data_IF_448657788201
#
_entry.id   IF_448657788201
#
_cell.length_a   1.000
_cell.length_b   1.000
_cell.length_c   1.000
_cell.angle_alpha   90.00
_cell.angle_beta   90.00
_cell.angle_gamma   90.00
#
_symmetry.space_group_name_H-M   'P 1'
#
loop_
_entity.id
_entity.type
_entity.pdbx_description
1 polymer ?
#
# COMPACT_ATOMS: atom_id res chain seq x y z
N UNK A 1 23.81 46.07 -42.58
CA UNK A 1 24.29 47.10 -41.18
C UNK A 1 22.72 46.60 -40.49
N UNK A 2 23.10 46.06 -39.36
CA UNK A 2 21.80 45.41 -38.34
C UNK A 2 20.51 46.53 -38.15
N UNK A 3 18.99 46.08 -38.05
CA UNK A 3 18.26 46.91 -37.44
C UNK A 3 16.76 45.68 -37.55
N UNK A 4 16.56 45.40 -36.24
CA UNK A 4 15.65 46.34 -35.04
C UNK A 4 13.97 45.95 -35.49
N UNK A 5 13.43 45.14 -35.58
CA UNK A 5 11.67 45.04 -35.40
C UNK A 5 11.46 46.43 -34.48
N UNK A 6 10.17 47.27 -34.95
CA UNK A 6 9.39 47.80 -34.21
C UNK A 6 7.98 47.68 -34.28
N UNK A 7 7.26 46.94 -33.63
CA UNK A 7 5.70 46.46 -32.91
C UNK A 7 5.19 45.99 -31.96
N UNK A 8 4.35 45.78 -31.80
CA UNK A 8 3.59 44.95 -30.37
C UNK A 8 4.17 43.28 -31.01
N UNK A 9 4.67 42.63 -29.68
CA UNK A 9 4.97 41.92 -30.69
C UNK A 9 3.75 40.50 -29.26
N UNK A 10 3.05 39.94 -30.03
CA UNK A 10 2.60 38.94 -28.77
C UNK A 10 3.09 37.94 -28.92
N UNK A 11 4.39 37.74 -27.53
CA UNK A 11 4.99 36.66 -26.93
C UNK A 11 4.36 35.62 -26.15
N UNK A 12 3.53 34.66 -26.68
CA UNK A 12 2.97 33.74 -25.79
C UNK A 12 3.50 33.33 -24.00
N UNK A 13 3.29 34.23 -23.31
CA UNK A 13 3.40 34.24 -22.13
C UNK A 13 2.38 33.02 -21.25
N UNK A 14 2.59 31.84 -21.90
CA UNK A 14 1.84 30.61 -21.29
C UNK A 14 2.58 30.57 -19.84
N UNK A 15 1.79 31.65 -19.23
CA UNK A 15 2.09 31.35 -17.63
C UNK A 15 1.47 30.32 -17.38
N UNK A 16 1.65 28.89 -18.15
CA UNK A 16 1.34 27.41 -17.62
C UNK A 16 1.88 27.06 -16.50
N UNK A 17 1.60 27.47 -15.01
CA UNK A 17 2.59 27.29 -14.09
C UNK A 17 2.47 26.09 -13.57
N UNK A 18 3.60 25.27 -14.30
CA UNK A 18 4.01 23.75 -13.99
C UNK A 18 3.52 23.55 -12.44
N UNK A 19 2.37 23.27 -11.80
CA UNK A 19 2.03 23.00 -10.61
C UNK A 19 2.54 21.10 -10.77
N UNK A 20 3.44 21.25 -9.53
CA UNK A 20 3.58 20.13 -8.44
C UNK A 20 2.19 19.32 -8.30
N UNK A 21 2.21 18.06 -8.91
CA UNK A 21 1.46 17.36 -8.87
C UNK A 21 1.32 16.28 -8.61
N UNK A 22 0.38 14.85 -7.44
CA UNK A 22 0.54 13.93 -7.30
C UNK A 22 -0.21 13.06 -8.18
N UNK A 23 0.91 12.24 -7.91
CA UNK A 23 0.39 11.14 -8.93
C UNK A 23 -0.68 9.80 -8.42
N UNK A 24 -1.33 9.08 -9.12
CA UNK A 24 -2.67 8.22 -8.11
C UNK A 24 -1.95 7.37 -7.44
N UNK A 25 -2.35 7.98 -6.02
CA UNK A 25 -1.96 7.12 -4.53
C UNK A 25 -2.84 5.94 -4.86
N UNK A 26 -4.18 5.44 -4.48
CA UNK A 26 -5.02 4.48 -4.40
C UNK A 26 -4.67 3.71 -6.02
N UNK A 27 -3.71 2.77 -5.59
CA UNK A 27 -3.33 2.30 -6.92
C UNK A 27 -2.66 0.54 -6.05
N UNK A 28 -2.95 -0.54 -7.03
CA UNK A 28 -2.55 -1.79 -6.54
C UNK A 28 -2.25 -2.79 -7.40
N UNK A 29 -0.86 -3.44 -7.38
CA UNK A 29 -0.28 -4.64 -8.38
C UNK A 29 -0.94 -5.73 -7.88
N UNK A 30 -2.03 -6.99 -8.22
CA UNK A 30 -2.56 -8.18 -7.67
C UNK A 30 -1.94 -9.37 -8.89
N UNK A 31 -0.89 -10.58 -8.31
CA UNK A 31 -1.36 -11.13 -9.05
C UNK A 31 -1.36 -12.49 -8.56
N UNK A 32 -1.59 -13.64 -9.31
CA UNK A 32 -2.24 -15.07 -8.89
C UNK A 32 -2.59 -15.49 -10.56
N UNK A 33 -3.85 -16.54 -10.24
CA UNK A 33 -4.52 -17.49 -10.50
C UNK A 33 -5.66 -16.75 -11.02
N UNK A 34 -6.38 -17.01 -12.33
CA UNK A 34 -7.65 -16.88 -12.96
C UNK A 34 -7.93 -18.06 -13.87
N UNK A 35 -9.45 -18.75 -13.83
CA UNK A 35 -9.85 -19.66 -14.94
C UNK A 35 -10.12 -18.79 -16.05
N UNK A 36 -9.11 -18.48 -16.62
CA UNK A 36 -9.39 -17.54 -17.92
C UNK A 36 -9.70 -18.65 -19.31
N UNK A 37 -9.62 -19.96 -19.54
CA UNK A 37 -10.18 -20.72 -20.21
C UNK A 37 -11.68 -20.78 -20.27
N UNK A 38 -12.26 -20.89 -18.72
CA UNK A 38 -14.26 -20.65 -18.86
C UNK A 38 -14.35 -19.30 -19.79
N UNK A 39 -14.02 -18.46 -19.54
CA UNK A 39 -13.99 -16.93 -20.40
C UNK A 39 -13.71 -16.81 -22.06
N UNK A 40 -12.49 -17.05 -22.24
CA UNK A 40 -11.67 -17.19 -23.57
C UNK A 40 -11.46 -18.36 -23.73
N UNK A 41 -12.40 -18.71 -25.21
CA UNK A 41 -12.45 -19.91 -25.76
C UNK A 41 -11.35 -20.58 -26.52
N UNK A 42 -11.10 -19.25 -27.09
CA UNK A 42 -9.61 -19.54 -28.34
C UNK A 42 -8.69 -19.10 -27.34
N UNK A 43 -7.39 -19.98 -27.90
CA UNK A 43 -5.97 -19.37 -27.59
C UNK A 43 -5.26 -18.47 -27.71
N UNK A 44 -5.71 -17.82 -29.04
CA UNK A 44 -5.48 -16.36 -29.33
C UNK A 44 -5.98 -15.48 -28.18
N UNK A 45 -7.46 -15.48 -27.64
CA UNK A 45 -7.84 -14.51 -26.57
C UNK A 45 -7.17 -15.01 -25.52
N UNK A 46 -6.81 -16.47 -24.85
CA UNK A 46 -6.17 -16.43 -23.40
C UNK A 46 -4.95 -15.92 -23.51
N UNK A 47 -4.43 -15.82 -24.74
CA UNK A 47 -3.20 -15.19 -24.34
C UNK A 47 -2.86 -13.65 -23.88
N UNK A 48 -4.15 -12.94 -24.13
CA UNK A 48 -3.90 -11.40 -23.59
C UNK A 48 -4.43 -11.29 -22.70
N UNK A 49 -4.58 -12.16 -21.46
CA UNK A 49 -4.88 -12.65 -20.33
C UNK A 49 -3.61 -13.45 -19.77
N UNK A 50 -2.84 -14.05 -20.14
CA UNK A 50 -2.08 -14.48 -19.94
C UNK A 50 -0.75 -13.33 -19.45
N UNK A 51 0.01 -12.95 -18.23
CA UNK A 51 1.31 -12.19 -18.22
C UNK A 51 0.79 -11.04 -18.88
N UNK A 52 0.17 -10.46 -18.93
CA UNK A 52 -0.73 -9.20 -19.68
C UNK A 52 -1.11 -8.70 -18.14
N UNK A 53 -0.82 -7.12 -17.56
CA UNK A 53 -1.28 -6.48 -16.69
C UNK A 53 -2.56 -5.64 -17.22
N UNK A 54 -3.46 -6.04 -16.62
CA UNK A 54 -5.13 -5.80 -16.79
C UNK A 54 -5.43 -4.64 -15.65
N UNK A 55 -6.05 -3.22 -16.20
CA UNK A 55 -6.39 -3.01 -15.06
C UNK A 55 -8.21 -2.89 -14.65
N UNK A 56 -8.17 -2.77 -13.64
CA UNK A 56 -9.36 -2.75 -13.26
C UNK A 56 -10.42 -1.73 -12.22
N UNK A 57 -11.01 -1.72 -12.89
CA UNK A 57 -11.58 -0.25 -11.94
C UNK A 57 -13.40 -0.90 -11.40
N UNK A 58 -13.88 -1.67 -11.98
CA UNK A 58 -15.33 -1.62 -11.69
C UNK A 58 -15.69 -3.33 -11.41
N UNK A 59 -16.07 -3.86 -10.74
CA UNK A 59 -16.17 -5.19 -10.22
C UNK A 59 -16.71 -6.18 -11.01
N UNK A 60 -17.58 -5.42 -12.34
CA UNK A 60 -18.06 -6.23 -13.63
C UNK A 60 -16.94 -6.84 -14.59
N UNK A 61 -16.07 -6.11 -14.15
CA UNK A 61 -14.88 -6.30 -15.00
C UNK A 61 -13.69 -7.23 -14.75
N UNK A 62 -14.05 -7.91 -13.69
CA UNK A 62 -13.52 -8.92 -12.94
C UNK A 62 -13.89 -10.26 -13.57
N UNK A 63 -15.21 -10.69 -13.99
CA UNK A 63 -15.75 -12.21 -14.27
C UNK A 63 -15.59 -11.62 -16.16
N UNK A 64 -15.83 -10.46 -16.67
CA UNK A 64 -15.42 -10.53 -18.10
C UNK A 64 -13.95 -11.02 -18.39
N UNK A 65 -12.66 -10.50 -17.56
CA UNK A 65 -11.54 -10.38 -18.08
C UNK A 65 -11.20 -11.64 -17.15
N UNK A 66 -11.20 -12.45 -16.29
CA UNK A 66 -10.55 -13.53 -15.25
C UNK A 66 -11.70 -14.61 -15.32
N UNK A 67 -13.05 -14.36 -15.57
CA UNK A 67 -14.11 -15.31 -14.99
C UNK A 67 -14.85 -15.75 -13.85
N UNK A 68 -15.39 -16.84 -13.42
CA UNK A 68 -16.19 -16.86 -11.97
C UNK A 68 -15.06 -17.37 -10.89
N UNK A 69 -15.45 -17.15 -9.80
CA UNK A 69 -14.68 -17.72 -8.65
C UNK A 69 -14.10 -19.34 -8.94
N UNK A 70 -13.81 -19.74 -8.39
CA UNK A 70 -13.31 -21.07 -8.96
C UNK A 70 -12.28 -21.82 -7.70
N UNK A 71 -12.67 -22.44 -6.99
CA UNK A 71 -11.57 -23.28 -6.62
C UNK A 71 -9.81 -23.48 -6.85
N UNK A 72 -9.31 -23.44 -5.92
CA UNK A 72 -7.71 -23.20 -6.53
C UNK A 72 -7.30 -21.91 -7.36
N UNK A 73 -7.90 -21.23 -7.78
CA UNK A 73 -8.07 -20.09 -8.55
C UNK A 73 -7.88 -18.64 -7.66
N UNK A 74 -7.07 -17.59 -7.56
CA UNK A 74 -6.77 -16.63 -6.56
C UNK A 74 -7.44 -15.36 -7.60
N UNK A 75 -7.23 -15.03 -8.37
CA UNK A 75 -7.61 -13.65 -8.44
C UNK A 75 -8.92 -13.27 -8.77
N UNK A 76 -10.14 -14.22 -9.28
CA UNK A 76 -11.20 -13.66 -9.04
C UNK A 76 -11.94 -13.84 -7.31
N UNK A 77 -11.51 -14.19 -6.58
CA UNK A 77 -11.61 -13.93 -5.25
C UNK A 77 -11.73 -13.28 -4.73
N UNK A 78 -10.18 -12.80 -4.61
CA UNK A 78 -9.43 -11.64 -4.27
C UNK A 78 -9.34 -10.21 -4.60
N UNK A 79 -10.02 -10.00 -5.91
CA UNK A 79 -10.55 -9.16 -6.16
C UNK A 79 -12.13 -8.77 -5.74
N UNK A 80 -12.64 -9.72 -5.42
CA UNK A 80 -13.89 -9.63 -5.23
C UNK A 80 -14.34 -8.80 -3.45
N UNK A 81 -13.22 -9.54 -2.71
CA UNK A 81 -12.31 -9.21 -1.46
C UNK A 81 -12.40 -7.90 -1.25
N UNK A 82 -11.39 -7.20 -1.87
CA UNK A 82 -11.00 -6.12 -2.28
C UNK A 82 -12.44 -4.93 -2.46
N UNK A 83 -13.36 -5.57 -4.08
CA UNK A 83 -14.49 -5.13 -3.90
C UNK A 83 -15.14 -4.34 -2.84
N UNK A 84 -15.60 -5.82 -2.35
CA UNK A 84 -16.49 -5.56 -0.97
C UNK A 84 -16.04 -4.44 -0.06
N UNK A 85 -15.30 -4.14 0.00
CA UNK A 85 -14.46 -2.48 0.39
C UNK A 85 -15.27 -1.38 -0.34
N UNK A 86 -15.29 -1.49 -1.55
CA UNK A 86 -15.72 -0.16 -2.24
C UNK A 86 -16.97 0.51 -1.62
N UNK A 87 -17.22 1.49 -1.71
CA UNK A 87 -18.16 2.56 -2.20
C UNK A 87 -18.89 2.79 -3.17
N UNK A 88 -19.91 4.09 -3.37
CA UNK A 88 -20.50 4.16 -4.81
C UNK A 88 -19.72 5.12 -5.85
N UNK A 89 -17.90 4.71 -5.55
CA UNK A 89 -17.05 5.43 -6.51
C UNK A 89 -16.31 4.81 -6.94
N UNK A 90 -16.88 3.38 -6.60
CA UNK A 90 -15.50 2.39 -6.99
C UNK A 90 -14.36 2.34 -6.10
N UNK A 91 -13.41 1.41 -6.71
CA UNK A 91 -12.18 1.16 -5.73
C UNK A 91 -10.81 1.32 -6.73
N UNK A 92 -10.42 2.29 -6.32
CA UNK A 92 -9.16 3.10 -6.73
C UNK A 92 -8.70 2.36 -8.14
N UNK A 93 -7.80 2.30 -8.82
CA UNK A 93 -7.30 1.26 -9.38
C UNK A 93 -5.96 0.22 -9.58
N UNK A 94 -6.55 -1.35 -9.98
CA UNK A 94 -5.97 -2.11 -9.56
C UNK A 94 -5.38 -2.90 -10.86
N UNK A 95 -3.89 -2.90 -11.21
CA UNK A 95 -3.28 -3.53 -11.71
C UNK A 95 -3.70 -5.08 -11.89
N UNK A 96 -3.75 -5.87 -12.92
CA UNK A 96 -3.58 -7.47 -11.99
C UNK A 96 -2.94 -8.21 -13.47
N UNK A 97 -2.54 -9.26 -12.91
CA UNK A 97 -1.39 -9.93 -14.06
C UNK A 97 -2.02 -11.74 -13.37
N UNK A 98 -2.79 -12.53 -14.44
CA UNK A 98 -2.69 -13.64 -14.56
C UNK A 98 -1.57 -14.07 -14.73
N UNK A 99 -1.29 -14.73 -14.11
CA UNK A 99 -0.07 -16.01 -14.61
C UNK A 99 -0.24 -17.00 -15.30
N UNK A 100 -1.74 -17.88 -14.85
CA UNK A 100 -2.14 -19.49 -15.74
C UNK A 100 -2.34 -19.72 -17.13
N UNK A 101 -2.03 -20.31 -17.56
CA UNK A 101 -2.15 -20.61 -18.59
C UNK A 101 -2.37 -22.01 -18.68
N UNK A 102 -3.79 -21.58 -19.67
CA UNK A 102 -4.14 -23.37 -19.40
C UNK A 102 -3.81 -24.65 -20.37
N UNK A 103 -2.48 -23.95 -21.16
CA UNK A 103 -1.89 -24.65 -22.33
C UNK A 103 -1.03 -25.37 -21.80
N UNK A 104 -0.16 -24.89 -20.39
CA UNK A 104 0.80 -25.13 -20.08
C UNK A 104 0.71 -26.00 -18.55
N UNK A 105 0.04 -25.43 -17.80
CA UNK A 105 -0.35 -25.71 -16.65
C UNK A 105 -1.51 -26.73 -16.78
N UNK A 106 -1.31 -28.28 -16.61
CA UNK A 106 -2.30 -28.75 -16.84
C UNK A 106 -1.71 -30.15 -15.77
N UNK A 107 -3.27 -30.84 -15.79
CA UNK A 107 -2.77 -32.29 -14.53
C UNK A 107 -2.38 -33.38 -15.91
N UNK A 108 -2.09 -34.49 -15.47
CA UNK A 108 -2.08 -36.07 -15.58
C UNK A 108 -2.92 -36.23 -16.76
N UNK A 109 -4.03 -35.99 -17.03
CA UNK A 109 -5.41 -35.77 -18.01
C UNK A 109 -5.46 -35.25 -18.34
N UNK A 110 -3.79 -33.89 -18.78
CA UNK A 110 -4.53 -33.02 -19.99
C UNK A 110 -5.32 -31.67 -19.59
N UNK A 111 -5.45 -31.75 -18.10
CA UNK A 111 -6.57 -30.84 -17.99
C UNK A 111 -6.47 -29.48 -17.53
N UNK A 112 -6.71 -28.45 -17.45
CA UNK A 112 -5.96 -27.18 -17.20
C UNK A 112 -6.31 -27.20 -15.73
N UNK A 113 -5.28 -27.19 -15.32
CA UNK A 113 -4.54 -27.38 -13.00
C UNK A 113 -3.81 -25.95 -12.77
N UNK A 114 -4.51 -25.18 -11.53
CA UNK A 114 -4.21 -24.19 -11.48
C UNK A 114 -2.96 -24.55 -9.72
N UNK A 115 -2.72 -25.75 -9.74
CA UNK A 115 -1.96 -26.49 -9.04
C UNK A 115 -0.64 -26.65 -9.38
N UNK A 116 -0.74 -26.57 -11.03
CA UNK A 116 0.95 -26.69 -11.26
C UNK A 116 1.48 -25.20 -11.62
N UNK A 117 0.94 -24.14 -11.63
CA UNK A 117 1.48 -22.82 -11.47
C UNK A 117 2.47 -22.75 -10.15
N UNK A 118 3.52 -22.57 -10.52
CA UNK A 118 4.80 -22.38 -9.62
C UNK A 118 5.38 -21.53 -8.85
N UNK A 119 6.13 -21.13 -8.24
CA UNK A 119 6.82 -20.13 -7.74
C UNK A 119 7.46 -18.96 -8.68
N UNK A 120 8.04 -19.37 -9.34
CA UNK A 120 8.65 -19.52 -10.89
C UNK A 120 7.74 -18.46 -11.35
N UNK A 121 6.99 -19.18 -11.89
CA UNK A 121 5.74 -18.15 -12.56
C UNK A 121 5.32 -16.83 -11.86
N UNK A 122 4.93 -16.87 -10.36
CA UNK A 122 5.03 -15.89 -9.59
C UNK A 122 6.15 -14.60 -9.81
N UNK A 123 6.93 -15.36 -9.45
CA UNK A 123 8.34 -14.06 -8.79
C UNK A 123 8.80 -13.30 -10.91
N UNK A 124 8.66 -14.61 -11.91
CA UNK A 124 8.56 -14.32 -13.23
C UNK A 124 10.08 -14.40 -13.83
N UNK A 125 10.10 -13.41 -14.63
CA UNK A 125 11.62 -13.69 -15.37
C UNK A 125 11.43 -12.44 -16.02
N UNK A 126 12.73 -11.77 -17.17
CA UNK A 126 12.96 -11.50 -18.26
C UNK A 126 13.15 -12.10 -19.20
N UNK A 127 12.80 -11.63 -20.19
CA UNK A 127 12.84 -13.18 -21.54
C UNK A 127 14.27 -12.23 -22.44
N UNK A 128 14.86 -13.05 -23.27
CA UNK A 128 15.60 -12.78 -24.24
C UNK A 128 15.72 -10.84 -24.87
N UNK A 129 14.41 -10.78 -25.07
CA UNK A 129 14.18 -9.34 -25.72
C UNK A 129 14.10 -8.30 -24.52
N UNK A 130 14.10 -8.76 -23.25
CA UNK A 130 14.03 -7.96 -22.04
C UNK A 130 12.55 -7.87 -21.24
N UNK A 131 11.43 -8.35 -22.09
CA UNK A 131 10.36 -8.21 -21.64
C UNK A 131 9.92 -8.78 -20.27
N UNK A 132 9.03 -8.56 -19.33
CA UNK A 132 8.86 -8.74 -17.69
C UNK A 132 8.05 -9.88 -17.94
N UNK A 133 7.85 -10.82 -17.36
CA UNK A 133 6.67 -11.79 -16.45
C UNK A 133 6.47 -11.56 -15.12
N UNK A 134 5.54 -12.23 -14.91
CA UNK A 134 5.39 -12.49 -13.17
C UNK A 134 5.31 -11.01 -12.51
N UNK A 135 5.66 -11.27 -11.18
CA UNK A 135 5.77 -9.95 -10.37
C UNK A 135 6.69 -8.77 -10.67
N UNK A 136 7.78 -9.04 -12.06
CA UNK A 136 8.19 -8.36 -13.23
C UNK A 136 8.12 -7.43 -13.65
N UNK A 137 6.66 -8.01 -13.99
CA UNK A 137 5.12 -6.66 -14.86
C UNK A 137 5.07 -5.46 -14.02
N UNK A 138 5.32 -5.59 -12.44
CA UNK A 138 5.13 -4.00 -11.56
C UNK A 138 6.29 -3.06 -12.26
N UNK A 139 7.57 -3.08 -12.64
CA UNK A 139 8.34 -2.04 -13.58
C UNK A 139 8.00 -1.97 -14.54
N UNK A 140 6.68 -2.86 -15.68
CA UNK A 140 6.30 -2.14 -17.30
C UNK A 140 5.26 -0.91 -16.49
N UNK A 141 4.79 -1.33 -15.83
CA UNK A 141 3.35 -0.41 -15.18
C UNK A 141 3.66 1.03 -15.85
N UNK A 142 4.96 1.54 -15.31
CA UNK A 142 5.34 3.22 -14.93
C UNK A 142 4.83 3.46 -16.89
N UNK A 143 5.84 2.92 -17.85
CA UNK A 143 5.67 2.74 -19.31
C UNK A 143 4.25 2.71 -19.48
N UNK A 144 3.32 2.01 -19.26
CA UNK A 144 2.46 1.49 -19.76
C UNK A 144 1.56 2.33 -19.41
N UNK A 145 1.13 2.75 -17.94
CA UNK A 145 0.16 3.32 -17.23
C UNK A 145 0.50 4.85 -16.90
N UNK A 146 2.02 5.42 -17.04
CA UNK A 146 2.64 6.75 -16.36
C UNK A 146 2.43 6.72 -14.85
N UNK A 147 2.23 5.47 -14.29
CA UNK A 147 2.27 5.37 -12.50
C UNK A 147 2.92 4.02 -12.02
N UNK A 148 3.50 3.75 -10.90
CA UNK A 148 3.94 2.57 -10.28
C UNK A 148 2.82 2.19 -9.31
N UNK A 149 2.72 0.81 -9.33
CA UNK A 149 1.87 0.88 -8.49
C UNK A 149 2.32 0.75 -6.60
N UNK A 150 1.44 1.03 -5.92
CA UNK A 150 1.87 1.56 -4.70
C UNK A 150 1.74 0.10 -3.39
N UNK A 151 0.34 -0.62 -3.54
CA UNK A 151 0.55 -1.77 -2.98
C UNK A 151 0.51 -2.94 -4.05
N UNK A 152 1.23 -3.96 -3.42
CA UNK A 152 1.80 -5.09 -4.40
C UNK A 152 1.26 -6.20 -3.30
N UNK A 153 0.74 -7.10 -3.76
CA UNK A 153 -0.27 -8.40 -3.71
C UNK A 153 0.10 -9.71 -4.35
N UNK A 154 0.53 -10.87 -3.43
CA UNK A 154 0.05 -12.24 -4.27
C UNK A 154 -0.53 -13.26 -3.46
N UNK A 155 -1.80 -12.99 -3.00
CA UNK A 155 -2.18 -14.08 -2.17
C UNK A 155 -2.00 -15.31 -2.43
N UNK A 156 -1.93 -15.91 -1.42
CA UNK A 156 -1.94 -17.83 -1.53
C UNK A 156 -0.79 -18.25 -2.15
N UNK A 157 0.73 -17.15 -2.72
CA UNK A 157 1.59 -17.04 -3.08
C UNK A 157 2.81 -16.53 -2.25
N UNK A 158 2.41 -15.67 -1.38
CA UNK A 158 2.86 -15.21 -0.46
C UNK A 158 3.53 -15.89 0.59
N UNK A 159 2.87 -17.04 1.06
CA UNK A 159 3.55 -18.08 1.63
C UNK A 159 5.17 -18.50 1.05
N UNK A 160 5.04 -18.42 0.14
CA UNK A 160 6.61 -18.96 -0.83
C UNK A 160 7.69 -17.90 -0.34
N UNK A 161 8.72 -17.89 0.22
CA UNK A 161 9.72 -17.68 1.06
C UNK A 161 10.39 -16.47 -0.39
N UNK A 162 10.92 -17.19 -1.32
CA UNK A 162 11.06 -16.31 -3.12
C UNK A 162 9.97 -15.38 -3.28
N UNK A 163 9.00 -16.11 -3.63
CA UNK A 163 8.18 -14.62 -3.92
C UNK A 163 7.98 -13.42 -2.99
N UNK A 164 8.28 -13.55 -1.94
CA UNK A 164 8.32 -12.48 -0.62
C UNK A 164 9.31 -11.48 -1.08
N UNK A 165 10.63 -12.27 -1.16
CA UNK A 165 12.05 -11.87 -1.61
C UNK A 165 11.88 -11.35 -2.99
N UNK A 166 11.31 -11.47 -3.50
CA UNK A 166 10.90 -10.53 -5.18
C UNK A 166 9.91 -9.75 -4.86
N UNK A 167 8.67 -9.74 -3.79
CA UNK A 167 8.08 -8.26 -3.22
C UNK A 167 8.67 -7.55 -2.94
N UNK A 168 9.76 -8.02 -1.65
CA UNK A 168 10.55 -7.00 -1.06
C UNK A 168 11.62 -6.34 -2.14
N UNK A 169 12.19 -7.03 -2.55
CA UNK A 169 13.22 -6.13 -3.96
C UNK A 169 12.03 -5.20 -5.08
N UNK A 170 10.99 -5.70 -5.91
CA UNK A 170 10.34 -4.55 -6.59
C UNK A 170 10.03 -3.46 -5.19
N UNK A 171 9.40 -3.78 -4.30
CA UNK A 171 8.49 -2.57 -3.14
C UNK A 171 10.10 -1.33 -3.14
N UNK A 172 11.21 -2.19 -3.11
CA UNK A 172 12.61 -1.11 -2.83
C UNK A 172 12.39 -0.34 -3.61
N UNK A 173 12.47 -0.76 -5.35
CA UNK A 173 12.83 -0.12 -6.37
C UNK A 173 11.89 0.75 -6.81
N UNK A 174 10.52 0.45 -6.64
CA UNK A 174 9.48 1.67 -7.14
C UNK A 174 8.90 2.16 -6.63
N UNK A 175 9.44 2.46 -4.90
CA UNK A 175 8.95 2.63 -4.03
C UNK A 175 7.09 2.01 -3.43
N UNK A 176 6.85 1.02 -3.32
CA UNK A 176 5.62 0.13 -3.14
C UNK A 176 5.81 -0.35 -1.90
N UNK A 177 4.58 -1.19 -1.27
CA UNK A 177 4.68 -2.37 -0.24
C UNK A 177 4.32 -3.59 -0.66
N UNK A 178 4.26 -4.26 0.13
CA UNK A 178 3.96 -5.60 0.03
C UNK A 178 3.23 -5.65 1.13
N UNK A 179 2.51 -6.97 1.17
CA UNK A 179 1.45 -7.63 2.01
C UNK A 179 1.85 -8.88 2.13
N UNK A 180 1.68 -9.32 3.34
CA UNK A 180 2.15 -11.24 3.52
C UNK A 180 1.00 -11.25 5.01
N UNK A 181 0.63 -12.72 3.93
CA UNK A 181 -0.59 -13.65 5.06
C UNK A 181 0.54 -14.76 6.23
N UNK A 182 -0.28 -14.37 7.26
CA UNK A 182 0.26 -15.69 8.01
C UNK A 182 -0.64 -16.80 7.58
N UNK A 183 -0.26 -18.11 7.56
CA UNK A 183 -0.63 -19.44 7.22
C UNK A 183 -2.05 -19.43 8.37
N UNK A 184 -3.01 -20.58 7.87
CA UNK A 184 -4.31 -20.59 8.14
C UNK A 184 -4.03 -21.41 9.32
N UNK A 185 -4.56 -21.13 10.80
CA UNK A 185 -4.36 -21.59 11.71
C UNK A 185 -3.53 -20.98 12.86
N UNK A 186 -2.66 -20.31 12.53
CA UNK A 186 -1.37 -19.83 13.60
C UNK A 186 -1.62 -19.39 14.43
N UNK A 187 -1.65 -19.66 15.77
CA UNK A 187 -1.29 -18.84 16.92
C UNK A 187 -0.81 -17.77 16.86
N UNK A 188 -1.19 -16.73 17.94
CA UNK A 188 -0.34 -15.39 18.00
C UNK A 188 0.93 -15.96 18.73
N UNK A 189 1.13 -16.87 19.40
CA UNK A 189 2.62 -17.56 20.20
C UNK A 189 3.41 -18.18 19.02
N UNK A 190 3.27 -18.69 17.65
CA UNK A 190 3.52 -18.72 16.50
C UNK A 190 3.93 -17.83 15.70
N UNK A 191 3.18 -17.03 15.45
CA UNK A 191 3.15 -15.70 14.94
C UNK A 191 4.58 -15.02 15.91
N UNK A 192 4.51 -14.65 17.19
CA UNK A 192 6.00 -14.30 17.53
C UNK A 192 6.84 -15.05 17.07
N UNK A 193 6.75 -15.89 17.36
CA UNK A 193 8.25 -17.36 17.41
C UNK A 193 8.64 -16.98 15.54
N UNK A 194 7.56 -16.63 14.54
CA UNK A 194 8.04 -16.47 13.34
C UNK A 194 8.87 -14.71 12.77
N UNK A 195 8.65 -14.19 13.76
CA UNK A 195 9.34 -12.58 13.92
C UNK A 195 10.14 -12.87 14.45
N UNK A 196 10.96 -13.82 14.77
CA UNK A 196 12.36 -14.84 15.63
C UNK A 196 12.65 -15.57 14.62
N UNK A 197 14.34 -16.31 14.73
CA UNK A 197 14.70 -17.27 13.94
C UNK A 197 14.15 -18.93 14.57
N UNK A 198 13.37 -19.25 15.49
CA UNK A 198 12.77 -20.21 15.92
C UNK A 198 11.22 -20.22 14.87
N UNK A 199 10.71 -19.42 14.29
CA UNK A 199 9.69 -19.65 13.77
C UNK A 199 8.81 -20.77 12.78
N UNK A 200 7.69 -21.45 13.11
CA UNK A 200 7.60 -22.57 11.84
C UNK A 200 7.58 -21.85 10.44
N UNK A 201 6.81 -20.57 10.41
CA UNK A 201 6.94 -20.19 8.90
C UNK A 201 7.89 -18.73 9.06
N UNK A 202 8.32 -18.30 8.28
CA UNK A 202 9.26 -17.05 8.20
C UNK A 202 8.98 -15.62 7.90
N UNK A 203 8.64 -14.91 8.94
CA UNK A 203 7.78 -13.47 9.29
C UNK A 203 9.49 -12.55 9.55
N UNK A 204 10.06 -12.90 9.31
CA UNK A 204 11.63 -12.30 9.79
C UNK A 204 12.23 -11.71 8.82
N UNK A 205 11.75 -10.50 8.68
CA UNK A 205 11.90 -9.11 7.65
C UNK A 205 11.99 -8.18 8.56
N UNK A 206 12.73 -6.97 8.32
CA UNK A 206 12.58 -5.73 9.17
C UNK A 206 12.32 -4.85 7.91
N UNK A 207 12.40 -4.73 6.96
CA UNK A 207 11.75 -4.02 5.54
C UNK A 207 10.55 -3.32 6.01
N UNK A 208 10.55 -1.58 5.73
CA UNK A 208 9.52 -0.77 6.15
C UNK A 208 8.16 -1.33 5.48
N UNK A 209 8.96 -1.28 4.41
CA UNK A 209 8.04 -2.14 3.06
C UNK A 209 6.86 -2.84 2.94
N UNK A 210 7.12 -4.03 3.78
CA UNK A 210 6.28 -4.91 4.19
C UNK A 210 5.16 -5.21 5.27
N UNK A 211 4.11 -5.05 5.09
CA UNK A 211 3.31 -5.17 5.88
C UNK A 211 2.20 -6.89 6.28
N UNK A 212 2.53 -6.77 7.41
CA UNK A 212 2.20 -8.50 8.03
C UNK A 212 1.26 -8.78 8.72
N UNK A 213 0.09 -9.35 8.12
CA UNK A 213 -1.27 -9.54 7.92
C UNK A 213 -1.91 -10.97 8.79
N UNK A 214 -2.58 -11.11 9.82
CA UNK A 214 -2.84 -11.62 10.66
C UNK A 214 -3.76 -11.46 11.65
N UNK A 215 -5.23 -12.45 11.40
CA UNK A 215 -5.44 -13.86 11.01
C UNK A 215 -5.65 -13.68 9.79
N UNK A 216 -6.09 -14.88 9.09
CA UNK A 216 -7.20 -15.31 7.63
C UNK A 216 -8.47 -14.71 7.93
N UNK A 217 -9.28 -14.46 7.54
CA UNK A 217 -10.77 -13.94 7.13
C UNK A 217 -11.82 -14.96 7.08
N UNK A 218 -12.53 -15.32 7.54
CA UNK A 218 -13.65 -15.91 7.41
C UNK A 218 -14.69 -15.47 6.24
N UNK A 219 -15.25 -16.45 5.39
CA UNK A 219 -15.81 -15.98 4.24
C UNK A 219 -16.88 -16.70 3.41
N UNK A 220 -18.04 -16.91 3.22
CA UNK A 220 -18.39 -17.80 2.15
C UNK A 220 -18.10 -18.14 0.87
N UNK A 221 -18.03 -19.43 0.39
CA UNK A 221 -17.34 -19.65 -0.64
C UNK A 221 -17.93 -20.20 -1.86
N UNK A 222 -17.73 -18.85 -3.06
CA UNK A 222 -18.43 -18.18 -3.71
C UNK A 222 -18.39 -19.02 -5.08
N UNK A 223 -17.46 -20.27 -4.86
CA UNK A 223 -17.58 -21.02 -6.01
C UNK A 223 -18.55 -22.05 -6.08
N UNK A 224 -19.84 -21.84 -7.29
CA UNK A 224 -20.55 -22.60 -6.78
C UNK A 224 -20.95 -24.22 -7.77
N UNK A 225 -19.61 -24.94 -8.35
CA UNK A 225 -18.63 -25.72 -8.61
C UNK A 225 -18.26 -26.86 -7.63
N UNK A 226 -17.74 -26.04 -6.22
CA UNK A 226 -16.75 -26.50 -5.40
C UNK A 226 -18.41 -27.39 -4.03
N UNK A 227 -17.55 -27.92 -4.23
CA UNK A 227 -18.29 -29.05 -2.72
C UNK A 227 -18.41 -28.27 -1.68
N UNK A 228 -17.53 -27.32 -1.39
CA UNK A 228 -18.11 -26.46 -0.47
C UNK A 228 -19.18 -24.98 -0.40
N UNK A 229 -19.39 -25.14 -1.60
CA UNK A 229 -20.11 -24.01 -2.28
C UNK A 229 -20.77 -23.59 -0.71
N UNK A 230 -21.15 -22.40 -0.19
CA UNK A 230 -22.05 -21.56 0.24
C UNK A 230 -21.32 -21.55 1.71
N UNK A 231 -20.63 -22.44 1.96
CA UNK A 231 -19.72 -22.88 3.21
C UNK A 231 -18.97 -21.66 3.71
N UNK A 232 -18.40 -21.82 4.89
CA UNK A 232 -17.36 -20.57 5.61
C UNK A 232 -15.85 -21.19 4.99
N UNK A 233 -14.99 -20.19 4.39
CA UNK A 233 -13.88 -20.97 4.74
C UNK A 233 -13.18 -19.54 5.15
N UNK A 234 -11.77 -19.85 5.14
CA UNK A 234 -10.98 -18.81 4.93
C UNK A 234 -10.19 -18.77 4.08
N UNK A 235 -10.04 -16.98 4.13
CA UNK A 235 -9.50 -16.18 3.07
C UNK A 235 -8.46 -15.58 3.63
N UNK A 236 -7.40 -14.97 2.59
CA UNK A 236 -6.16 -14.42 3.20
C UNK A 236 -6.73 -12.98 3.58
N UNK A 237 -6.36 -12.12 4.18
CA UNK A 237 -6.34 -11.18 4.95
C UNK A 237 -6.27 -9.82 3.95
N UNK A 238 -4.76 -9.92 3.03
CA UNK A 238 -3.95 -8.59 2.34
C UNK A 238 -5.32 -8.56 1.27
N UNK A 239 -5.80 -9.33 0.86
CA UNK A 239 -6.83 -8.69 0.01
C UNK A 239 -7.86 -7.38 0.55
N UNK A 240 -8.19 -7.96 1.67
CA UNK A 240 -9.06 -7.30 2.16
C UNK A 240 -8.52 -5.69 2.88
N UNK A 241 -7.51 -5.71 3.48
CA UNK A 241 -6.78 -4.82 4.17
C UNK A 241 -6.32 -3.78 2.67
N UNK A 242 -6.29 -4.36 1.49
CA UNK A 242 -5.83 -3.49 0.46
C UNK A 242 -6.80 -2.75 0.15
N UNK A 243 -8.02 -3.19 0.21
CA UNK A 243 -9.11 -2.54 -0.30
C UNK A 243 -9.65 -2.00 0.63
N UNK A 244 -9.47 -2.04 1.96
CA UNK A 244 -9.50 -0.38 3.10
C UNK A 244 -8.63 0.39 2.99
N UNK A 245 -7.27 -0.33 3.00
CA UNK A 245 -6.50 0.94 2.42
C UNK A 245 -6.42 1.83 1.07
N UNK A 246 -6.86 1.17 -0.05
CA UNK A 246 -7.78 1.73 -1.13
C UNK A 246 -8.61 2.70 -1.25
N UNK A 247 -9.62 2.18 -0.37
CA UNK A 247 -10.81 2.84 0.15
C UNK A 247 -10.58 4.22 1.37
N UNK A 248 -9.98 3.90 2.27
CA UNK A 248 -9.29 4.82 2.90
C UNK A 248 -8.61 6.23 2.11
N UNK A 249 -7.61 5.58 0.96
CA UNK A 249 -6.68 6.89 0.13
C UNK A 249 -7.60 7.48 -0.04
N UNK A 250 -8.86 6.89 -0.83
CA UNK A 250 -10.15 7.91 -1.66
C UNK A 250 -10.88 8.73 -0.88
N UNK A 251 -10.94 8.34 0.38
CA UNK A 251 -11.92 9.01 1.27
C UNK A 251 -11.38 9.80 1.98
N UNK A 252 -10.67 9.93 2.73
CA UNK A 252 -9.47 10.30 3.65
C UNK A 252 -8.45 10.94 3.43
N UNK A 253 -7.42 10.22 2.46
CA UNK A 253 -6.39 10.43 1.81
C UNK A 253 -5.04 9.27 1.90
N UNK A 254 -4.15 9.76 1.51
CA UNK A 254 -3.23 8.75 2.11
C UNK A 254 -2.39 9.06 3.20
N UNK A 255 -2.25 9.97 3.80
CA UNK A 255 -1.90 10.44 4.98
C UNK A 255 -2.44 9.75 6.24
N UNK A 256 -3.84 9.37 5.81
CA UNK A 256 -4.49 8.85 7.05
C UNK A 256 -4.00 7.08 7.15
N UNK A 257 -4.32 6.65 8.51
CA UNK A 257 -3.95 5.14 8.74
C UNK A 257 -5.23 4.41 8.05
N UNK A 258 -4.78 3.39 7.75
CA UNK A 258 -5.44 2.15 7.59
C UNK A 258 -6.41 1.22 9.13
N UNK A 259 -5.92 1.56 10.12
CA UNK A 259 -6.43 1.75 11.48
C UNK A 259 -7.61 1.54 11.61
N UNK A 260 -8.24 1.02 12.41
CA UNK A 260 -9.26 1.21 12.93
C UNK A 260 -10.74 1.96 12.18
N UNK A 261 -10.60 0.60 10.92
CA UNK A 261 -11.04 0.89 9.67
C UNK A 261 -12.29 -0.22 9.84
N UNK A 262 -13.30 -0.48 9.33
CA UNK A 262 -14.11 -1.49 9.32
C UNK A 262 -14.13 -2.52 7.74
N UNK A 263 -14.13 -3.70 8.17
CA UNK A 263 -13.61 -4.84 7.10
C UNK A 263 -15.03 -4.93 6.88
N UNK A 264 -15.39 -5.02 5.27
CA UNK A 264 -16.10 -5.09 5.22
C UNK A 264 -16.54 -6.88 4.35
N UNK A 265 -17.49 -7.63 4.19
CA UNK A 265 -17.48 -8.82 3.42
C UNK A 265 -16.97 -9.81 4.03
N UNK A 266 -16.88 -10.35 4.89
CA UNK A 266 -16.29 -11.17 6.08
C UNK A 266 -17.36 -11.29 7.27
N UNK A 267 -17.40 -12.55 7.67
CA UNK A 267 -18.01 -12.99 8.77
C UNK A 267 -17.79 -12.93 9.61
N UNK A 268 -15.89 -13.06 9.94
CA UNK A 268 -15.25 -12.38 11.32
C UNK A 268 -13.70 -13.01 10.61
N UNK A 269 -13.02 -13.21 11.84
CA UNK A 269 -11.68 -13.62 11.84
C UNK A 269 -11.51 -14.74 11.82
N UNK A 270 -10.71 -15.39 11.34
CA UNK A 270 -10.80 -16.86 10.96
C UNK A 270 -10.00 -17.45 12.20
N UNK A 271 -9.05 -16.72 13.12
CA UNK A 271 -8.92 -17.31 14.59
C UNK A 271 -9.38 -15.72 15.39
N UNK A 272 -9.72 -16.39 16.67
CA UNK A 272 -9.99 -15.89 17.75
C UNK A 272 -8.53 -14.27 17.65
N UNK A 273 -9.39 -13.12 17.96
CA UNK A 273 -8.37 -12.01 18.64
C UNK A 273 -8.85 -11.20 19.60
N UNK A 274 -8.43 -11.67 20.71
CA UNK A 274 -8.24 -10.82 21.91
C UNK A 274 -8.16 -9.30 21.87
N UNK A 275 -9.10 -8.52 22.12
CA UNK A 275 -9.34 -7.18 22.17
C UNK A 275 -9.84 -6.57 23.93
N UNK A 276 -8.89 -6.12 24.95
CA UNK A 276 -9.14 -6.00 25.96
C UNK A 276 -9.12 -4.19 26.25
N UNK A 277 -9.76 -3.58 26.59
CA UNK A 277 -9.67 -2.14 26.16
C UNK A 277 -8.78 -1.47 27.81
N UNK A 278 -7.87 -1.12 27.44
CA UNK A 278 -6.95 -0.78 28.11
C UNK A 278 -5.65 -1.93 29.05
N UNK A 279 -5.48 -2.97 28.03
CA UNK A 279 -5.14 -3.83 28.48
C UNK A 279 -3.76 -4.31 27.53
N UNK A 280 -2.52 -3.87 28.14
CA UNK A 280 -1.23 -3.93 27.22
C UNK A 280 -1.15 -5.69 26.91
N UNK A 281 -2.06 -6.04 27.43
CA UNK A 281 -1.29 -7.94 27.26
C UNK A 281 -2.32 -8.46 25.83
N UNK A 282 -3.43 -8.07 25.65
CA UNK A 282 -4.26 -8.35 24.65
C UNK A 282 -3.87 -8.68 23.28
N UNK A 283 -4.31 -9.41 22.92
CA UNK A 283 -3.54 -10.15 21.24
C UNK A 283 -3.27 -8.90 20.53
N UNK A 284 -4.61 -7.78 19.81
CA UNK A 284 -3.73 -7.16 19.65
C UNK A 284 -2.90 -5.86 19.54
N UNK A 285 -2.33 -5.97 21.36
CA UNK A 285 -1.52 -5.06 21.42
C UNK A 285 -0.34 -6.01 21.41
N UNK A 286 0.12 -7.25 21.48
CA UNK A 286 0.79 -7.97 20.99
C UNK A 286 1.41 -8.51 19.73
N UNK A 287 0.46 -8.01 18.67
CA UNK A 287 0.70 -7.83 17.34
C UNK A 287 1.21 -6.84 16.78
N UNK A 288 0.70 -5.63 17.13
CA UNK A 288 1.12 -4.39 17.08
C UNK A 288 2.55 -4.22 17.27
N UNK A 289 2.70 -4.76 18.77
CA UNK A 289 4.17 -4.65 19.20
C UNK A 289 5.25 -5.35 18.22
N UNK A 290 4.76 -6.43 17.76
CA UNK A 290 5.72 -7.14 16.64
C UNK A 290 5.01 -6.15 15.10
N UNK A 291 4.71 -5.50 15.06
CA UNK A 291 4.54 -5.01 13.70
C UNK A 291 3.79 -5.93 12.43
N UNK A 292 2.69 -6.76 13.49
CA UNK A 292 2.09 -7.26 12.60
C UNK A 292 0.34 -6.23 12.55
N UNK A 293 -0.26 -6.28 11.39
CA UNK A 293 -1.46 -5.72 11.24
C UNK A 293 -2.76 -6.80 11.95
N UNK A 294 -3.69 -6.92 12.13
CA UNK A 294 -4.41 -7.67 12.84
C UNK A 294 -5.88 -7.39 12.60
N UNK A 295 -6.85 -8.03 12.96
CA UNK A 295 -8.44 -7.85 12.86
C UNK A 295 -8.61 -7.31 14.42
N UNK A 296 -9.43 -6.56 14.90
CA UNK A 296 -10.22 -6.24 16.19
C UNK A 296 -11.45 -5.83 16.20
N UNK A 297 -12.09 -6.79 17.17
CA UNK A 297 -13.79 -6.78 17.33
C UNK A 297 -13.80 -7.16 18.91
N UNK A 298 -15.34 -6.02 19.09
CA UNK A 298 -15.90 -6.28 20.14
C UNK A 298 -17.03 -5.55 20.59
N UNK A 299 -18.13 -5.85 21.93
CA UNK A 299 -19.10 -5.73 22.01
C UNK A 299 -20.05 -4.37 21.19
N UNK A 300 -20.21 -4.46 19.97
CA UNK A 300 -21.28 -3.10 19.47
C UNK A 300 -20.28 -2.69 18.23
N UNK A 301 -19.27 -3.25 17.96
CA UNK A 301 -18.53 -2.93 16.95
C UNK A 301 -18.09 -4.22 15.66
N UNK A 302 -18.27 -4.43 14.48
CA UNK A 302 -17.65 -5.36 14.25
C UNK A 302 -16.20 -5.43 13.70
N UNK A 303 -16.10 -6.52 12.55
CA UNK A 303 -14.35 -6.33 11.95
C UNK A 303 -13.40 -5.15 11.77
N UNK A 304 -12.55 -4.47 12.54
CA UNK A 304 -12.15 -3.48 11.84
C UNK A 304 -10.10 -3.82 12.11
N UNK A 305 -9.63 -3.32 11.00
CA UNK A 305 -8.32 -3.44 10.96
C UNK A 305 -7.59 -2.90 11.81
N UNK A 306 -6.76 -3.27 12.76
CA UNK A 306 -6.16 -3.07 13.89
C UNK A 306 -4.56 -3.17 13.69
N UNK A 307 -4.02 -2.03 13.66
CA UNK A 307 -2.55 -2.26 13.90
C UNK A 307 -2.14 -0.60 12.06
N UNK A 308 -0.97 0.05 12.79
CA UNK A 308 -0.85 0.31 11.69
C UNK A 308 1.25 0.84 11.55
N UNK A 309 1.49 -0.31 12.25
CA UNK A 309 3.09 -0.59 11.82
C UNK A 309 3.28 -1.48 10.42
N UNK A 310 4.47 -1.51 10.22
CA UNK A 310 4.93 -2.23 9.23
C UNK A 310 5.87 -3.41 9.82
N UNK A 311 6.41 -4.13 9.00
CA UNK A 311 7.47 -5.32 9.71
C UNK A 311 8.88 -5.10 9.98
N UNK A 312 8.86 -3.41 9.65
CA UNK A 312 10.04 -2.53 10.20
C UNK A 312 10.35 -2.58 11.69
N UNK A 313 9.09 -2.37 12.01
CA UNK A 313 9.00 -2.49 13.57
C UNK A 313 9.12 -3.95 14.47
N UNK A 314 10.23 -4.29 15.77
CA UNK A 314 10.24 -3.13 16.58
C UNK A 314 12.10 -2.87 15.97
N UNK A 315 12.21 -3.68 14.98
CA UNK A 315 13.96 -3.34 14.84
C UNK A 315 14.30 -2.05 14.39
N UNK A 316 13.60 -1.14 13.65
CA UNK A 316 13.56 0.32 13.24
C UNK A 316 12.96 1.14 14.39
N UNK A 317 13.39 1.80 14.42
CA UNK A 317 13.00 3.36 15.62
C UNK A 317 12.75 4.04 14.35
N UNK A 318 12.58 4.25 13.96
CA UNK A 318 11.94 5.69 12.58
C UNK A 318 10.62 5.98 12.60
N UNK A 319 9.89 7.04 12.26
CA UNK A 319 8.73 7.24 12.37
C UNK A 319 8.24 6.25 10.57
N UNK A 320 9.58 5.87 9.93
CA UNK A 320 9.05 5.17 8.92
C UNK A 320 8.60 3.93 9.20
N UNK A 321 8.27 3.05 10.47
CA UNK A 321 7.32 2.22 10.68
C UNK A 321 6.60 2.22 10.52
N UNK A 322 5.81 3.60 11.12
CA UNK A 322 3.97 3.83 10.22
C UNK A 322 3.57 3.69 9.32
N UNK A 323 2.66 3.24 8.96
CA UNK A 323 2.23 3.33 7.70
C UNK A 323 1.73 4.06 6.74
N UNK A 324 0.93 4.78 7.73
CA UNK A 324 0.84 6.41 6.75
C UNK A 324 2.48 7.80 6.32
N UNK A 325 3.23 7.04 7.15
CA UNK A 325 4.44 8.09 7.31
C UNK A 325 5.29 7.44 6.02
N UNK A 326 5.29 5.80 5.73
CA UNK A 326 5.97 5.83 4.86
C UNK A 326 4.90 5.95 3.10
N UNK A 327 4.14 5.82 3.45
CA UNK A 327 3.04 6.00 2.24
C UNK A 327 2.59 7.89 1.94
N UNK A 328 2.95 8.32 3.03
CA UNK A 328 3.04 9.93 2.72
C UNK A 328 4.23 10.26 1.92
N UNK A 329 5.62 9.63 2.34
CA UNK A 329 7.20 9.64 1.65
C UNK A 329 6.77 8.97 0.42
N UNK A 330 6.10 8.17 0.35
CA UNK A 330 6.14 7.25 -1.17
C UNK A 330 5.66 8.13 -2.36
N UNK A 331 4.44 8.99 -1.81
CA UNK A 331 3.68 10.08 -2.65
C UNK A 331 4.56 11.10 -2.56
N UNK A 332 4.98 11.35 -2.15
CA UNK A 332 5.65 12.91 -2.15
C UNK A 332 6.83 12.97 -2.97
N UNK A 333 7.95 11.86 -2.51
CA UNK A 333 9.07 11.32 -3.49
C UNK A 333 8.50 11.08 -4.87
N UNK A 334 7.73 10.66 -5.23
CA UNK A 334 7.07 10.26 -6.93
C UNK A 334 6.66 12.11 -7.38
N UNK A 335 5.81 12.70 -6.59
CA UNK A 335 5.29 14.02 -7.23
C UNK A 335 6.45 15.28 -7.59
N UNK A 336 7.79 14.98 -6.28
CA UNK A 336 8.48 15.88 -6.82
C UNK A 336 9.61 15.22 -7.81
N UNK A 337 9.53 13.84 -7.73
CA UNK A 337 10.61 13.26 -8.97
C UNK A 337 9.91 13.16 -10.40
N UNK A 338 8.51 13.78 -10.43
CA UNK A 338 7.84 14.07 -11.96
C UNK A 338 7.96 15.53 -12.23
N UNK A 339 7.93 16.33 -11.26
CA UNK A 339 7.77 17.73 -11.49
C UNK A 339 9.24 18.08 -12.08
N UNK A 340 10.68 17.39 -11.00
CA UNK A 340 11.81 17.35 -11.32
C UNK A 340 12.37 17.21 -12.62
N UNK A 341 11.54 15.93 -13.50
CA UNK A 341 11.31 15.19 -14.36
C UNK A 341 11.74 16.45 -15.87
N UNK A 342 10.68 17.46 -15.37
CA UNK A 342 10.29 18.07 -16.40
C UNK A 342 11.25 19.14 -16.27
N UNK A 343 12.13 19.33 -15.68
CA UNK A 343 13.11 20.41 -15.38
C UNK A 343 14.26 20.00 -15.97
N UNK A 344 14.37 18.61 -15.52
CA UNK A 344 15.91 17.99 -16.76
C UNK A 344 16.40 18.76 -17.88
N UNK A 345 17.49 18.47 -17.65
CA UNK A 345 18.01 19.58 -19.64
C UNK A 345 17.78 20.58 -19.24
N UNK A 346 17.52 21.50 -18.46
CA UNK A 346 17.43 22.90 -19.07
C UNK A 346 18.36 23.75 -17.93
N UNK A 347 18.77 24.74 -18.73
CA UNK A 347 19.80 25.59 -18.22
C UNK A 347 20.06 25.76 -16.44
N UNK A 348 20.75 25.47 -16.17
CA UNK A 348 21.26 25.90 -14.55
C UNK A 348 21.00 27.42 -14.22
N UNK A 349 20.69 28.26 -14.35
CA UNK A 349 20.64 29.58 -14.07
C UNK A 349 20.26 29.79 -12.61
N UNK A 350 20.56 30.78 -11.85
CA UNK A 350 19.98 30.90 -10.41
C UNK A 350 18.45 31.02 -10.56
N UNK A 351 18.24 31.83 -11.12
CA UNK A 351 16.84 32.58 -11.30
C UNK A 351 15.78 30.98 -11.53
N UNK A 352 16.32 29.97 -12.41
CA UNK A 352 15.94 28.24 -12.50
C UNK A 352 15.86 27.70 -11.01
N UNK A 353 17.18 27.78 -10.73
CA UNK A 353 16.84 27.01 -9.06
C UNK A 353 16.18 27.55 -8.14
N UNK A 354 16.17 28.76 -7.75
CA UNK A 354 15.35 29.49 -7.25
C UNK A 354 13.67 29.29 -7.81
N UNK A 355 13.61 29.18 -8.63
CA UNK A 355 12.19 29.19 -9.11
C UNK A 355 11.42 27.70 -9.07
N UNK A 356 13.02 26.24 -8.96
CA UNK A 356 11.89 24.71 -8.71
C UNK A 356 11.94 25.06 -7.06
N UNK A 357 12.93 26.00 -6.41
CA UNK A 357 12.77 25.99 -4.97
C UNK A 357 11.50 26.20 -4.48
N UNK A 358 10.98 27.43 -5.12
CA UNK A 358 9.80 27.73 -4.81
C UNK A 358 8.30 27.20 -5.29
N UNK A 359 8.76 26.39 -5.92
CA UNK A 359 7.39 25.74 -6.21
C UNK A 359 7.48 24.50 -5.35
N UNK A 360 8.30 23.63 -5.24
CA UNK A 360 8.45 23.19 -4.58
C UNK A 360 7.63 22.93 -2.95
N UNK A 361 8.75 24.37 -2.47
CA UNK A 361 8.15 24.75 -1.29
C UNK A 361 7.04 25.13 -1.30
N UNK A 362 6.14 25.79 -2.12
CA UNK A 362 4.97 26.50 -2.63
C UNK A 362 3.89 25.14 -2.28
N UNK A 363 4.00 24.02 -2.58
CA UNK A 363 3.46 22.93 -3.11
C UNK A 363 3.28 22.58 -1.46
N UNK A 364 4.39 21.78 -1.30
CA UNK A 364 4.59 21.30 0.20
C UNK A 364 4.07 21.98 1.63
N UNK A 365 4.41 23.62 1.76
CA UNK A 365 3.88 24.40 2.71
C UNK A 365 2.75 24.30 2.40
N UNK A 366 2.19 24.19 1.29
CA UNK A 366 0.69 23.89 1.34
C UNK A 366 -0.03 22.49 1.80
N UNK A 367 0.58 21.35 2.20
CA UNK A 367 -0.15 20.18 2.73
C UNK A 367 0.64 20.33 4.11
N UNK A 368 1.09 21.43 4.66
CA UNK A 368 1.30 21.84 6.27
C UNK A 368 0.12 22.88 6.46
N UNK A 369 -0.90 22.69 5.60
CA UNK A 369 -2.14 23.94 6.49
C UNK A 369 -3.61 23.19 6.43
N UNK A 370 -4.45 23.91 6.98
CA UNK A 370 -5.28 23.09 6.98
C UNK A 370 -6.36 22.70 8.20
N UNK A 371 -7.34 22.02 8.03
CA UNK A 371 -7.62 21.70 9.60
C UNK A 371 -7.20 19.85 9.48
N UNK A 372 -6.68 19.57 8.60
CA UNK A 372 -6.34 17.86 7.65
C UNK A 372 -4.90 17.78 7.22
N UNK A 373 -3.64 18.48 7.77
CA UNK A 373 -2.87 18.63 7.16
C UNK A 373 -2.06 17.23 6.66
N UNK A 374 -1.58 16.94 5.95
CA UNK A 374 -0.89 15.60 5.41
C UNK A 374 0.80 15.83 5.88
N UNK A 375 1.29 16.96 6.48
CA UNK A 375 2.75 17.32 6.86
C UNK A 375 2.49 18.21 8.30
N UNK A 376 3.75 17.78 9.04
CA UNK A 376 4.00 18.58 9.97
C UNK A 376 4.63 19.72 9.63
N UNK A 377 5.38 19.82 8.69
CA UNK A 377 6.95 20.60 8.22
C UNK A 377 7.42 19.34 6.76
N UNK A 378 7.82 20.98 5.88
CA UNK A 378 8.50 20.39 4.75
C UNK A 378 9.25 21.70 4.31
N UNK A 379 10.38 21.17 3.69
CA UNK A 379 11.46 22.53 3.43
C UNK A 379 12.13 21.42 1.69
N UNK A 380 11.99 22.38 1.16
CA UNK A 380 13.30 21.99 0.46
C UNK A 380 14.25 22.74 -0.50
N UNK A 381 15.28 22.85 -0.61
CA UNK A 381 16.03 23.61 -1.44
C UNK A 381 17.69 23.45 -1.56
N UNK A 382 17.92 24.24 -2.62
CA UNK A 382 19.34 23.98 -2.88
C UNK A 382 20.17 23.48 -1.80
N UNK A 383 20.90 22.60 -2.22
CA UNK A 383 22.11 22.40 -1.17
C UNK A 383 23.28 22.78 -1.26
N UNK A 384 23.35 24.14 -1.07
CA UNK A 384 24.50 24.80 -0.91
C UNK A 384 25.71 24.29 -0.56
N UNK A 385 25.70 23.22 0.33
CA UNK A 385 26.89 23.25 1.01
C UNK A 385 27.73 21.58 0.39
N UNK A 386 26.52 20.87 -0.58
CA UNK A 386 26.92 20.06 -1.15
C UNK A 386 27.48 20.63 -2.64
N UNK A 387 26.85 21.73 -3.00
CA UNK A 387 27.12 22.34 -3.70
C UNK A 387 28.62 22.70 -4.00
N UNK A 388 29.43 22.42 -5.58
CA UNK A 388 30.54 22.72 -5.62
C UNK A 388 30.95 23.26 -7.42
N UNK A 389 31.65 23.91 -7.82
CA UNK A 389 32.05 24.41 -9.23
C UNK A 389 32.15 23.12 -10.04
N UNK A 390 32.69 22.09 -9.50
CA UNK A 390 33.16 20.99 -10.14
C UNK A 390 31.45 20.12 -10.76
N UNK A 391 30.79 20.43 -9.74
CA UNK A 391 29.26 19.72 -10.11
C UNK A 391 28.81 20.53 -10.91
N UNK A 392 28.72 21.88 -10.55
CA UNK A 392 28.08 22.68 -11.51
C UNK A 392 28.75 22.46 -12.94
N UNK A 393 29.94 22.40 -12.90
CA UNK A 393 30.60 21.89 -14.62
C UNK A 393 29.89 20.86 -15.20
N UNK A 394 29.83 19.84 -13.87
CA UNK A 394 28.90 18.34 -14.84
C UNK A 394 27.99 18.79 -14.78
N UNK A 395 27.17 19.39 -14.88
CA UNK A 395 25.75 19.38 -14.54
C UNK A 395 25.01 19.27 -13.44
N UNK A 396 25.66 19.07 -12.41
CA UNK A 396 24.92 18.09 -11.42
C UNK A 396 24.25 19.08 -10.44
N UNK A 397 23.09 19.10 -10.22
CA UNK A 397 22.47 20.18 -9.21
C UNK A 397 21.97 19.31 -8.30
N UNK A 398 22.04 19.31 -6.95
CA UNK A 398 21.48 19.14 -5.73
C UNK A 398 20.96 19.82 -4.77
N UNK A 399 20.02 19.08 -4.50
CA UNK A 399 18.46 19.70 -4.10
C UNK A 399 18.22 18.92 -2.47
N UNK A 400 18.40 19.68 -1.40
CA UNK A 400 17.55 18.76 0.04
C UNK A 400 16.44 18.67 0.16
N UNK A 401 15.69 17.62 0.72
CA UNK A 401 14.31 17.67 0.95
C UNK A 401 14.02 17.05 2.75
N UNK A 402 13.85 18.28 3.43
CA UNK A 402 13.57 17.90 5.06
C UNK A 402 11.39 17.74 4.80
N UNK A 403 11.08 16.80 5.55
CA UNK A 403 9.77 16.81 5.91
C UNK A 403 9.33 16.01 6.89
N UNK A 404 8.21 16.10 7.41
CA UNK A 404 7.43 15.18 8.74
C UNK A 404 6.24 15.26 8.73
N UNK A 405 5.97 13.64 8.42
CA UNK A 405 4.71 13.65 7.93
C UNK A 405 3.96 13.80 9.60
N UNK A 406 2.29 13.89 9.24
CA UNK A 406 1.68 14.15 10.76
C UNK A 406 1.65 13.14 11.56
N UNK A 407 1.89 13.13 12.68
CA UNK A 407 1.77 11.91 13.78
C UNK A 407 0.31 11.41 13.77
N UNK A 408 0.43 10.31 14.35
CA UNK A 408 -0.75 9.20 14.44
C UNK A 408 -1.19 9.16 16.30
N UNK A 409 -2.27 9.09 16.75
CA UNK A 409 -2.32 9.10 18.14
C UNK A 409 -2.66 7.44 17.92
N UNK A 410 -1.45 6.81 18.15
CA UNK A 410 -1.31 5.19 18.28
C UNK A 410 -1.88 5.02 19.69
N UNK A 411 -1.10 5.84 20.60
CA UNK A 411 -1.80 5.38 22.32
C UNK A 411 -2.16 7.02 22.91
N UNK A 412 -3.21 6.66 23.66
CA UNK A 412 -3.77 7.94 24.54
C UNK A 412 -3.88 7.47 25.64
N UNK A 413 -3.36 7.98 26.54
CA UNK A 413 -3.19 8.33 28.05
C UNK A 413 -3.88 8.84 28.84
N UNK A 414 -4.66 8.59 29.67
CA UNK A 414 -4.97 9.89 30.94
C UNK A 414 -4.92 9.52 32.00
N UNK A 415 -4.00 10.47 32.45
CA UNK A 415 -3.82 10.33 33.95
C UNK A 415 -4.91 10.98 34.94
N UNK A 416 -5.36 9.48 35.83
CA UNK A 416 -6.32 9.88 36.68
C UNK A 416 -5.43 10.22 38.02
N UNK A 417 -6.39 11.13 38.92
CA UNK A 417 -5.78 11.51 40.20
C UNK A 417 -7.61 11.51 41.41
N UNK A 418 -7.32 11.05 42.12
CA UNK A 418 -8.37 11.48 42.65
C UNK A 418 -8.08 13.17 43.68
N UNK A 419 -8.85 13.94 43.76
CA UNK A 419 -8.50 15.07 44.24
C UNK A 419 -9.83 15.38 45.18
N UNK A 420 -9.57 14.92 46.34
CA UNK A 420 -10.46 15.31 47.38
C UNK A 420 -11.00 16.89 47.92
N UNK A 421 -9.78 17.45 47.31
CA UNK A 421 -10.16 19.35 47.51
C UNK A 421 -11.68 19.41 46.69
N UNK A 422 -11.92 18.52 45.63
CA UNK A 422 -13.48 18.91 45.05
C UNK A 422 -14.38 18.80 45.50
N UNK A 423 -14.08 18.00 46.90
CA UNK A 423 -15.29 17.59 47.97
C UNK A 423 -15.92 18.96 48.94
N UNK A 424 -14.57 20.25 48.90
CA UNK A 424 -14.73 20.98 49.64
C UNK A 424 -15.68 22.38 48.89
N UNK A 425 -15.51 22.35 47.68
CA UNK A 425 -15.90 23.35 46.78
C UNK A 425 -17.66 22.80 46.53
N UNK A 426 -17.65 21.64 46.77
CA UNK A 426 -18.92 20.80 46.46
C UNK A 426 -19.87 20.57 47.74
N UNK A 427 -19.02 20.86 48.65
CA UNK A 427 -19.85 21.27 50.63
C UNK A 427 -19.95 22.60 51.04
N UNK A 428 -19.49 23.21 49.98
CA UNK A 428 -19.38 24.86 50.37
C UNK A 428 -18.39 25.03 52.00
N UNK A 429 -17.42 24.01 52.02
CA UNK A 429 -16.91 23.54 53.18
C UNK A 429 -15.55 25.01 52.56
N UNK A 430 -15.22 25.95 52.92
CA UNK A 430 -14.34 27.15 53.50
C UNK A 430 -12.87 25.82 53.58
N UNK A 431 -12.81 26.45 52.07
CA UNK A 431 -10.86 26.01 52.18
C UNK A 431 -9.77 26.82 53.27
N UNK A 432 -9.69 25.71 54.58
CA UNK A 432 -9.03 26.29 55.56
C UNK A 432 -7.38 25.81 54.86
N UNK A 433 -6.92 27.74 54.54
CA UNK A 433 -5.86 26.74 54.32
C UNK A 433 -4.95 26.87 55.45
N UNK A 434 -3.78 25.84 54.79
CA UNK A 434 -2.70 24.70 54.96
C UNK A 434 -3.15 23.86 56.21
N UNK A 435 -2.78 22.30 55.00
CA UNK A 435 -1.66 22.08 55.94
C UNK A 435 -0.75 21.43 54.62
#
# INVERSE_FOLDING_TARGET
>A
MAERIFGPEIVDANEDGVLVRELKAATAFLIGTAPIHEVHKTSQEQVKYINKPILIRREADITKHFGPTRDGYTLPQKLRAMFKQAKTRGLGTICVVNVFDPATHKDDADKPDPSKVTGLDIIGAFDAMGRPSGLKLAYSCYQRFGWFPKNILAPGYDGLAGVRSEMEAICGRIRARCYWDAPFGVTLQQLQEARGPEGSFDFQTNDTRVNLCWPMMETVNLDEMSDTAGEVVADHYSAYLVGVVLMSVMEYGYHHSPSNRPIKGIEGAAQDVLYVPGDGSSDTQVTRSNGIISCEERFGKGPHTSGNRNAGYPTKTTMLTFFHAQYTQDVLDEAILHFLDEKKDRNGSLARIEQVEDAINAWGIGKTKGNDPELSGFRFAFDREKMSPAFAADGWYHYALEFAPVGIMETISVRRSLNINLLADALGLSQSEAA
#
